data_IF_587895663313
#
_entry.id   IF_587895663313
#
_cell.length_a   1.000
_cell.length_b   1.000
_cell.length_c   1.000
_cell.angle_alpha   90.00
_cell.angle_beta   90.00
_cell.angle_gamma   90.00
#
_symmetry.space_group_name_H-M   'P 1'
#
loop_
_entity.id
_entity.type
_entity.pdbx_description
1 polymer ?
#
# COMPACT_ATOMS: atom_id res chain seq x y z
N UNK A 1 -15.84 -0.04 9.66
CA UNK A 1 -14.58 0.46 9.78
C UNK A 1 -13.84 1.66 9.21
N UNK A 2 -13.75 2.52 9.73
CA UNK A 2 -12.97 3.91 8.92
C UNK A 2 -11.50 4.11 9.08
N UNK A 3 -10.60 4.18 8.44
CA UNK A 3 -9.20 4.28 8.65
C UNK A 3 -8.98 5.64 8.89
N UNK A 4 -7.71 6.29 9.71
CA UNK A 4 -7.94 8.22 10.57
C UNK A 4 -6.68 8.32 9.52
N UNK A 5 -5.67 7.41 9.11
CA UNK A 5 -4.60 7.56 8.72
C UNK A 5 -4.38 6.80 7.37
N UNK A 6 -3.51 7.51 6.55
CA UNK A 6 -2.97 6.92 5.35
C UNK A 6 -1.00 7.34 5.19
N UNK A 7 -0.97 6.63 4.62
CA UNK A 7 0.96 6.75 4.72
C UNK A 7 1.27 7.59 3.14
N UNK A 8 1.68 8.72 3.44
CA UNK A 8 2.64 8.87 1.95
C UNK A 8 3.92 9.48 2.04
N UNK A 9 4.81 8.32 1.35
CA UNK A 9 6.43 8.50 1.68
C UNK A 9 6.68 8.68 2.77
N UNK A 10 5.70 7.65 3.78
CA UNK A 10 6.43 7.99 5.13
C UNK A 10 5.73 8.74 6.61
N UNK A 11 4.82 9.54 5.74
CA UNK A 11 4.40 10.70 6.52
C UNK A 11 3.08 10.22 6.92
N UNK A 12 2.20 9.96 8.06
CA UNK A 12 1.17 9.85 8.00
C UNK A 12 0.65 10.96 7.87
N UNK A 13 -0.98 11.10 7.11
CA UNK A 13 -1.63 12.25 6.91
C UNK A 13 -3.23 11.74 7.16
N UNK A 14 -4.36 12.57 7.39
CA UNK A 14 -5.50 12.41 7.57
C UNK A 14 -5.72 11.42 6.28
N UNK A 15 -6.84 10.35 6.57
CA UNK A 15 -7.52 10.00 5.70
C UNK A 15 -8.20 10.61 4.23
N UNK A 16 -9.28 11.61 4.75
CA UNK A 16 -10.01 12.67 4.15
C UNK A 16 -8.94 13.22 3.09
N UNK A 17 -7.60 13.43 3.49
CA UNK A 17 -6.58 14.21 2.56
C UNK A 17 -5.89 12.79 1.43
N UNK A 18 -6.56 11.49 1.44
CA UNK A 18 -5.77 10.75 0.14
C UNK A 18 -6.74 10.80 -0.43
N UNK A 19 -6.46 12.04 -1.59
CA UNK A 19 -6.91 12.30 -2.98
C UNK A 19 -5.50 12.56 -4.52
N UNK A 20 -6.63 11.60 -5.37
CA UNK A 20 -5.20 11.85 -6.35
C UNK A 20 -5.76 13.08 -7.56
N UNK A 21 -5.13 14.08 -7.56
CA UNK A 21 -6.52 14.97 -8.89
C UNK A 21 -5.92 14.28 -10.12
N UNK A 22 -7.13 14.58 -10.86
CA UNK A 22 -7.28 14.02 -12.02
C UNK A 22 -6.25 14.14 -13.43
N UNK A 23 -5.62 15.84 -12.78
CA UNK A 23 -4.65 16.17 -13.77
C UNK A 23 -3.31 15.54 -13.62
N UNK A 24 -3.82 14.48 -12.73
CA UNK A 24 -1.87 13.90 -12.12
C UNK A 24 -2.03 12.56 -13.59
N UNK A 25 -0.79 12.62 -14.37
CA UNK A 25 -0.80 11.95 -15.46
C UNK A 25 -0.31 11.02 -15.24
N UNK A 26 0.74 10.63 -14.52
CA UNK A 26 1.13 9.47 -13.64
C UNK A 26 0.15 8.61 -13.77
N UNK A 27 -0.65 8.65 -12.61
CA UNK A 27 -2.15 7.87 -12.55
C UNK A 27 -2.93 7.77 -13.35
N UNK A 28 -3.66 8.79 -14.53
CA UNK A 28 -4.10 8.93 -15.48
C UNK A 28 -3.70 7.67 -16.52
N UNK A 29 -2.81 7.49 -16.55
CA UNK A 29 -2.13 6.69 -17.60
C UNK A 29 -1.45 5.42 -16.84
N UNK A 30 -1.61 4.78 -15.46
CA UNK A 30 -1.52 3.95 -14.77
C UNK A 30 0.57 3.48 -14.37
N UNK A 31 1.14 4.54 -14.77
CA UNK A 31 2.42 4.56 -14.63
C UNK A 31 2.87 4.33 -12.80
N UNK A 32 2.76 2.93 -12.85
CA UNK A 32 3.45 2.56 -11.24
C UNK A 32 3.08 1.00 -11.00
N UNK A 33 3.76 0.78 -9.75
CA UNK A 33 3.34 -0.57 -8.57
C UNK A 33 2.32 -0.64 -8.36
N UNK A 34 1.85 -1.97 -7.58
CA UNK A 34 1.42 -2.14 -6.17
C UNK A 34 1.52 -3.42 -5.48
N UNK A 35 1.05 -3.41 -4.15
CA UNK A 35 0.86 -4.69 -3.47
C UNK A 35 -0.12 -4.68 -2.83
N UNK A 36 -1.26 -5.90 -2.29
CA UNK A 36 -1.78 -6.07 -1.40
C UNK A 36 -1.38 -6.81 -0.75
N UNK A 37 -1.08 -6.66 0.92
CA UNK A 37 -0.89 -7.44 2.13
C UNK A 37 -1.67 -7.38 2.89
N UNK A 38 -2.19 -8.28 3.69
CA UNK A 38 -3.31 -8.95 4.77
C UNK A 38 -2.47 -8.58 5.65
N UNK A 39 -2.98 -7.91 6.65
CA UNK A 39 -2.85 -7.66 8.03
C UNK A 39 -3.83 -8.81 8.86
N UNK A 40 -3.02 -9.22 9.81
CA UNK A 40 -4.55 -9.88 10.74
C UNK A 40 -3.73 -10.05 12.09
N UNK A 41 -4.36 -9.82 13.17
CA UNK A 41 -3.62 -9.60 14.76
C UNK A 41 -2.69 -8.40 14.95
N UNK A 42 -2.80 -7.22 13.84
CA UNK A 42 -1.90 -6.43 14.00
C UNK A 42 -0.62 -6.55 13.43
N UNK A 43 -0.89 -7.79 12.62
CA UNK A 43 1.04 -8.30 11.62
C UNK A 43 0.13 -8.40 10.49
N UNK A 44 1.24 -7.38 9.75
CA UNK A 44 1.05 -7.60 8.05
C UNK A 44 2.17 -9.01 7.50
N UNK A 45 1.28 -10.01 6.71
CA UNK A 45 1.59 -11.12 6.51
C UNK A 45 2.45 -11.04 5.23
N UNK A 46 4.02 -11.62 5.43
CA UNK A 46 4.57 -11.39 4.15
C UNK A 46 5.46 -10.48 4.09
N UNK A 47 5.48 -9.48 4.85
CA UNK A 47 5.79 -8.20 4.89
C UNK A 47 6.70 -7.81 4.04
N UNK A 48 8.11 -8.73 4.53
CA UNK A 48 9.68 -8.76 3.45
C UNK A 48 9.43 -9.11 2.22
N UNK A 49 8.52 -10.16 1.62
CA UNK A 49 8.39 -10.81 0.30
C UNK A 49 7.72 -9.33 -0.19
N UNK A 50 6.51 -8.73 0.09
CA UNK A 50 5.91 -8.29 -0.74
C UNK A 50 6.60 -7.08 -0.74
N UNK A 51 7.04 -6.37 -0.14
CA UNK A 51 8.14 -4.93 0.18
C UNK A 51 9.03 -5.42 -0.98
N UNK A 52 10.16 -6.76 -0.97
CA UNK A 52 11.11 -6.61 -1.92
C UNK A 52 10.04 -6.92 -3.21
N UNK A 53 8.70 -7.63 -3.37
CA UNK A 53 8.46 -8.28 -4.98
C UNK A 53 8.11 -6.70 -5.53
N UNK A 54 7.63 -5.52 -4.80
CA UNK A 54 7.05 -4.04 -4.81
C UNK A 54 8.41 -3.23 -5.34
N UNK A 55 9.55 -3.78 -5.17
CA UNK A 55 10.51 -2.94 -5.46
C UNK A 55 11.18 -3.66 -6.90
N UNK A 56 11.26 -4.96 -7.13
CA UNK A 56 11.53 -5.31 -8.12
C UNK A 56 10.63 -5.59 -9.22
N UNK A 57 9.51 -5.30 -9.21
CA UNK A 57 8.21 -4.24 -9.93
C UNK A 57 8.82 -3.24 -11.10
N UNK A 58 8.89 -2.00 -9.68
CA UNK A 58 9.07 -0.77 -10.07
C UNK A 58 10.77 -0.70 -10.91
N UNK A 59 11.73 -1.77 -10.91
CA UNK A 59 12.50 -2.22 -11.30
C UNK A 59 12.40 -2.55 -12.83
N UNK A 60 11.18 -3.60 -12.81
CA UNK A 60 11.10 -3.91 -14.20
C UNK A 60 10.34 -3.36 -15.23
N UNK A 61 9.92 -2.00 -14.75
CA UNK A 61 8.93 -0.59 -15.76
C UNK A 61 10.11 0.43 -15.74
N UNK A 62 11.08 0.21 -14.84
CA UNK A 62 12.66 1.56 -15.09
C UNK A 62 11.63 2.57 -13.89
N UNK A 63 11.40 2.56 -12.84
CA UNK A 63 10.85 3.30 -12.37
C UNK A 63 11.68 3.45 -11.15
N UNK A 64 12.38 4.97 -11.49
CA UNK A 64 13.26 5.46 -10.34
C UNK A 64 12.57 6.07 -9.10
N UNK A 65 13.11 5.59 -8.17
CA UNK A 65 13.04 6.64 -6.75
C UNK A 65 14.13 5.64 -5.94
N UNK A 66 13.69 5.93 -4.38
CA UNK A 66 14.78 6.11 -3.25
C UNK A 66 14.23 5.34 -2.27
N UNK A 67 13.15 4.73 -1.99
CA UNK A 67 12.76 3.68 -1.19
C UNK A 67 13.42 2.36 -1.61
N UNK A 68 13.56 1.72 -0.19
CA UNK A 68 14.09 0.38 0.04
C UNK A 68 12.80 -1.06 0.86
N UNK A 69 12.99 -1.65 0.95
CA UNK A 69 12.26 -2.70 1.14
C UNK A 69 11.99 -2.45 2.49
N UNK A 70 12.86 -2.28 3.70
CA UNK A 70 12.75 -1.84 4.40
C UNK A 70 12.21 -0.53 5.25
N UNK A 71 12.06 0.25 4.23
CA UNK A 71 11.70 1.87 4.64
C UNK A 71 10.11 1.66 4.51
N UNK A 72 9.09 0.83 3.02
CA UNK A 72 8.50 0.33 3.37
C UNK A 72 7.73 -0.56 4.28
N UNK A 73 8.67 -1.18 5.23
CA UNK A 73 7.72 -2.37 5.90
C UNK A 73 7.83 -1.44 7.33
N UNK A 74 8.53 -0.29 7.47
CA UNK A 74 8.49 0.72 8.54
C UNK A 74 7.32 1.74 8.49
N UNK A 75 7.12 1.99 7.70
CA UNK A 75 5.78 3.02 6.70
C UNK A 75 4.85 2.00 7.13
N UNK A 76 4.32 0.67 7.01
CA UNK A 76 3.30 0.01 7.31
C UNK A 76 3.53 -0.45 8.34
N UNK A 77 3.91 -0.40 9.39
CA UNK A 77 4.59 -1.09 10.61
C UNK A 77 3.82 0.67 11.15
N UNK A 78 4.30 1.76 11.23
CA UNK A 78 4.03 2.90 11.81
C UNK A 78 2.12 3.63 11.23
N UNK A 79 1.93 2.96 9.88
CA UNK A 79 0.65 2.95 9.66
C UNK A 79 -0.62 1.92 10.74
N UNK A 80 -0.37 0.90 10.83
CA UNK A 80 -0.63 0.30 11.54
C UNK A 80 -1.06 0.40 12.90
N UNK A 81 -0.17 0.53 13.62
CA UNK A 81 0.03 1.28 14.81
C UNK A 81 -0.86 2.53 14.96
N UNK A 82 -0.76 3.62 14.24
CA UNK A 82 -1.50 4.57 14.50
C UNK A 82 -2.98 4.58 14.22
N UNK A 83 -3.35 3.64 13.10
CA UNK A 83 -4.88 3.31 13.09
C UNK A 83 -5.50 2.20 14.02
N UNK A 84 -4.83 1.53 14.81
CA UNK A 84 -4.93 1.25 15.84
C UNK A 84 -5.52 -0.58 15.26
N UNK A 85 -5.06 -0.83 14.25
CA UNK A 85 -5.88 -1.89 13.33
C UNK A 85 -5.29 -3.30 13.61
N UNK A 86 -6.84 -4.20 14.34
CA UNK A 86 -6.61 -5.64 13.76
C UNK A 86 -6.44 -6.14 12.91
N UNK A 87 -6.89 -6.58 11.70
CA UNK A 87 -7.42 -6.73 10.33
C UNK A 87 -7.71 -5.70 9.57
N UNK A 88 -7.07 -5.83 8.36
CA UNK A 88 -7.13 -5.04 7.43
C UNK A 88 -6.34 -5.79 6.00
N UNK A 89 -7.03 -5.23 4.92
CA UNK A 89 -6.14 -5.04 3.75
C UNK A 89 -4.91 -3.74 3.41
N UNK A 90 -3.42 -4.30 3.56
CA UNK A 90 -2.76 -3.00 2.91
C UNK A 90 -3.31 -2.77 1.74
N UNK A 91 -2.98 -1.60 0.93
CA UNK A 91 -2.87 -1.23 -0.66
C UNK A 91 -1.90 -0.45 -0.64
N UNK A 92 -0.64 -0.36 -1.14
CA UNK A 92 0.88 -0.12 -0.63
C UNK A 92 0.78 -0.07 -2.79
N UNK A 93 0.73 1.18 -3.40
CA UNK A 93 1.04 1.61 -4.43
C UNK A 93 2.29 2.83 -4.45
N UNK A 94 3.31 2.11 -5.41
CA UNK A 94 4.33 3.79 -5.75
C UNK A 94 3.93 3.78 -7.37
N UNK A 95 3.65 5.07 -7.29
CA UNK A 95 3.51 5.66 -8.32
C UNK A 95 4.52 6.32 -8.88
N UNK A 96 4.87 6.23 -10.27
CA UNK A 96 5.98 7.11 -10.74
C UNK A 96 5.74 8.58 -11.29
N UNK A 97 7.08 9.29 -12.67
CA UNK A 97 6.69 10.14 -12.73
C UNK A 97 8.36 11.03 -12.44
N UNK A 98 8.13 12.54 -12.89
CA UNK A 98 9.08 13.40 -11.78
C UNK A 98 9.61 13.06 -10.73
N UNK A 99 7.97 12.50 -9.28
CA UNK A 99 8.08 13.02 -8.19
C UNK A 99 7.88 11.18 -8.15
N UNK A 100 8.08 10.42 -7.80
CA UNK A 100 7.68 9.69 -7.04
C UNK A 100 6.94 9.09 -5.99
N UNK A 101 5.66 8.85 -5.94
CA UNK A 101 4.86 8.67 -4.52
C UNK A 101 4.57 7.21 -4.32
N UNK A 102 4.79 7.10 -2.72
CA UNK A 102 4.13 6.12 -2.06
C UNK A 102 3.48 6.00 -1.28
N UNK A 103 2.40 5.20 -1.79
CA UNK A 103 0.61 5.55 -0.68
C UNK A 103 0.91 4.16 -0.08
N UNK A 104 0.42 4.19 1.15
CA UNK A 104 0.08 3.10 2.00
C UNK A 104 -1.61 3.40 2.48
N UNK A 105 -2.26 3.22 2.69
CA UNK A 105 -3.30 2.65 2.72
C UNK A 105 -4.28 1.31 3.80
N UNK A 106 -4.58 1.35 4.55
CA UNK A 106 -5.75 0.22 5.11
C UNK A 106 -7.24 0.26 4.15
N UNK A 107 -7.58 -0.33 3.58
CA UNK A 107 -8.66 -1.01 2.67
C UNK A 107 -9.90 -2.29 4.18
N UNK A 108 -10.79 -1.68 4.24
CA UNK A 108 -11.78 -2.43 4.63
C UNK A 108 -11.55 -4.14 3.91
N UNK A 109 -11.31 -5.15 5.58
CA UNK A 109 -11.33 -6.12 4.42
C UNK A 109 -12.57 -6.82 3.40
N UNK A 110 -12.05 -7.13 2.11
CA UNK A 110 -13.01 -7.70 1.37
C UNK A 110 -12.79 -8.97 1.47
N UNK A 111 -13.43 -9.96 2.27
CA UNK A 111 -13.09 -11.17 2.60
C UNK A 111 -14.53 -11.76 1.47
N UNK A 112 -13.71 -12.29 0.11
CA UNK A 112 -14.84 -13.64 -0.36
C UNK A 112 -15.15 -15.04 0.68
N UNK A 113 -17.15 -14.92 0.78
CA UNK A 113 -17.19 -15.87 1.57
C UNK A 113 -16.26 -17.05 1.47
N UNK A 114 -16.25 -17.89 2.50
CA UNK A 114 -15.48 -19.45 2.53
C UNK A 114 -16.06 -20.23 1.18
N UNK A 115 -17.29 -20.08 1.65
CA UNK A 115 -17.70 -20.69 0.77
C UNK A 115 -17.81 -20.85 -1.11
N UNK A 116 -16.81 -19.86 -1.54
CA UNK A 116 -16.54 -19.22 -3.03
C UNK A 116 -15.21 -19.94 -3.18
N UNK A 117 -14.64 -20.19 -2.16
CA UNK A 117 -13.53 -21.24 -2.52
C UNK A 117 -13.69 -22.50 -2.34
N UNK A 118 -14.88 -23.19 -2.22
CA UNK A 118 -15.04 -24.59 -2.09
C UNK A 118 -14.91 -25.23 -3.17
N UNK A 119 -14.72 -24.43 -4.33
CA UNK A 119 -14.96 -24.86 -5.87
C UNK A 119 -14.25 -24.84 -6.64
N UNK A 120 -12.49 -23.87 -6.62
CA UNK A 120 -11.60 -23.74 -7.21
C UNK A 120 -11.07 -22.14 -6.56
#
# INVERSE_FOLDING_TARGET
MSFRYFSLNGELLPADQAVVPLSDIEYAYGFGVYESVRVSKGKPRFADEHCARLMLSAEAIGLAHDFTPTMVEEYIEALIAANEVDTCNLKIMLIGGKTPHLYIQCLAPRFVDRKLYKTG
#
